data_IF_239041836230
#
_entry.id   IF_239041836230
#
_cell.length_a   1.000
_cell.length_b   1.000
_cell.length_c   1.000
_cell.angle_alpha   90.00
_cell.angle_beta   90.00
_cell.angle_gamma   90.00
#
_symmetry.space_group_name_H-M   'P 1'
#
loop_
_entity.id
_entity.type
_entity.pdbx_description
1 polymer ?
#
# COMPACT_ATOMS: atom_id res chain seq x y z
N UNK A 1 -51.58 -66.72 -35.06
CA UNK A 1 -49.96 -66.92 -35.39
C UNK A 1 -49.53 -66.04 -34.60
N UNK A 2 -48.33 -66.72 -33.99
CA UNK A 2 -47.25 -65.99 -32.91
C UNK A 2 -46.01 -65.88 -34.00
N UNK A 3 -45.20 -65.00 -34.30
CA UNK A 3 -44.07 -64.81 -35.13
C UNK A 3 -42.93 -63.95 -34.16
N UNK A 4 -41.77 -64.59 -33.67
CA UNK A 4 -41.23 -64.54 -33.10
C UNK A 4 -39.84 -63.88 -33.53
N UNK A 5 -39.13 -63.08 -33.43
CA UNK A 5 -37.70 -62.55 -34.35
C UNK A 5 -36.71 -61.64 -32.79
N UNK A 6 -35.49 -62.43 -32.99
CA UNK A 6 -34.55 -61.51 -32.11
C UNK A 6 -33.41 -61.40 -33.04
N UNK A 7 -32.99 -60.25 -32.41
CA UNK A 7 -31.78 -59.63 -32.96
C UNK A 7 -31.37 -58.72 -31.73
N UNK A 8 -29.92 -58.70 -31.90
CA UNK A 8 -28.81 -57.93 -31.34
C UNK A 8 -28.37 -56.65 -31.79
N UNK A 9 -29.00 -55.70 -30.96
CA UNK A 9 -28.96 -54.03 -31.46
C UNK A 9 -27.79 -53.69 -30.62
N UNK A 10 -27.03 -52.85 -31.08
CA UNK A 10 -26.18 -51.68 -30.51
C UNK A 10 -26.32 -50.08 -30.64
N UNK A 11 -27.45 -49.88 -31.27
CA UNK A 11 -27.85 -48.44 -31.37
C UNK A 11 -29.36 -48.52 -30.88
N UNK A 12 -29.77 -47.22 -30.89
CA UNK A 12 -31.24 -47.26 -30.64
C UNK A 12 -32.17 -47.18 -31.89
N UNK A 13 -32.92 -48.62 -32.02
CA UNK A 13 -33.52 -49.22 -33.22
C UNK A 13 -35.03 -49.04 -33.06
N UNK A 14 -35.78 -48.53 -33.94
CA UNK A 14 -37.46 -48.65 -34.33
C UNK A 14 -37.15 -49.95 -35.02
N UNK A 15 -38.11 -50.99 -34.87
CA UNK A 15 -38.40 -52.53 -35.27
C UNK A 15 -40.11 -52.01 -35.45
N UNK A 16 -40.54 -52.64 -37.07
CA UNK A 16 -41.74 -52.04 -37.77
C UNK A 16 -42.43 -53.41 -38.04
N UNK A 17 -43.05 -53.98 -37.23
CA UNK A 17 -43.51 -55.28 -38.12
C UNK A 17 -45.39 -55.12 -38.43
N UNK A 18 -45.10 -56.10 -40.01
CA UNK A 18 -46.20 -55.44 -40.97
C UNK A 18 -46.59 -57.08 -40.70
N UNK A 19 -47.95 -56.99 -40.80
CA UNK A 19 -49.29 -58.07 -40.98
C UNK A 19 -50.01 -57.84 -42.14
N UNK A 20 -49.68 -58.51 -43.40
CA UNK A 20 -50.56 -58.56 -44.66
C UNK A 20 -51.58 -59.96 -44.79
N UNK A 21 -53.00 -59.30 -44.87
CA UNK A 21 -53.88 -60.28 -45.27
C UNK A 21 -54.63 -60.41 -46.59
N UNK A 22 -55.13 -61.29 -47.20
CA UNK A 22 -55.55 -61.42 -48.54
C UNK A 22 -56.84 -61.46 -48.62
N UNK A 23 -58.14 -60.75 -48.49
CA UNK A 23 -59.76 -61.49 -49.00
C UNK A 23 -60.34 -61.20 -50.00
N UNK A 24 -60.66 -62.33 -50.93
CA UNK A 24 -60.74 -61.98 -51.99
C UNK A 24 -60.35 -61.19 -53.37
N UNK A 25 -58.81 -60.97 -53.06
CA UNK A 25 -58.29 -60.02 -54.17
C UNK A 25 -57.93 -58.81 -53.37
N UNK A 26 -59.00 -58.31 -52.26
CA UNK A 26 -57.97 -57.00 -51.67
C UNK A 26 -57.49 -57.29 -50.15
N UNK A 27 -56.07 -56.59 -50.61
CA UNK A 27 -54.65 -56.87 -49.52
C UNK A 27 -55.09 -56.06 -48.53
N UNK A 28 -54.99 -56.31 -46.69
CA UNK A 28 -55.09 -55.25 -45.95
C UNK A 28 -53.81 -55.25 -45.00
N UNK A 29 -53.38 -54.30 -44.62
CA UNK A 29 -52.01 -54.36 -43.78
C UNK A 29 -52.43 -53.60 -42.38
N UNK A 30 -51.82 -54.44 -41.65
CA UNK A 30 -51.38 -53.80 -40.17
C UNK A 30 -50.44 -53.74 -39.83
N UNK A 31 -49.85 -52.66 -39.21
CA UNK A 31 -48.26 -52.67 -38.72
C UNK A 31 -48.18 -51.77 -37.04
N UNK A 32 -46.91 -52.20 -36.86
CA UNK A 32 -46.86 -52.09 -35.40
C UNK A 32 -45.71 -52.15 -34.89
N UNK A 33 -45.21 -50.84 -34.29
CA UNK A 33 -43.72 -50.61 -33.59
C UNK A 33 -43.21 -50.72 -32.61
N UNK A 34 -42.24 -50.91 -32.35
CA UNK A 34 -41.40 -51.24 -31.01
C UNK A 34 -40.21 -50.72 -31.18
N UNK A 35 -39.70 -49.26 -30.43
CA UNK A 35 -38.30 -48.46 -30.13
C UNK A 35 -37.72 -49.35 -28.89
N UNK A 36 -36.34 -49.58 -29.25
CA UNK A 36 -35.39 -49.76 -28.28
C UNK A 36 -34.29 -48.88 -27.99
N UNK A 37 -34.41 -47.97 -26.88
CA UNK A 37 -32.92 -46.88 -26.92
C UNK A 37 -31.97 -47.50 -26.51
N UNK A 38 -30.64 -47.36 -27.15
CA UNK A 38 -29.58 -48.01 -26.22
C UNK A 38 -28.52 -46.49 -26.22
N UNK A 39 -28.65 -46.27 -24.65
CA UNK A 39 -27.81 -45.07 -24.15
C UNK A 39 -26.40 -45.15 -24.98
N UNK A 40 -25.69 -44.17 -25.60
CA UNK A 40 -24.58 -43.57 -25.62
C UNK A 40 -23.71 -43.71 -24.48
N UNK A 41 -22.37 -44.73 -24.41
CA UNK A 41 -21.34 -44.92 -23.85
C UNK A 41 -20.65 -43.21 -24.06
N UNK A 42 -20.93 -42.97 -22.45
CA UNK A 42 -20.28 -41.21 -22.47
C UNK A 42 -19.36 -41.45 -20.79
N UNK A 43 -18.04 -42.12 -21.30
CA UNK A 43 -17.20 -41.63 -20.47
C UNK A 43 -16.82 -40.26 -20.08
N UNK A 44 -16.63 -39.85 -18.63
CA UNK A 44 -16.34 -38.67 -18.12
C UNK A 44 -16.03 -38.82 -17.22
N UNK A 45 -15.01 -38.11 -16.46
CA UNK A 45 -14.23 -37.82 -15.37
C UNK A 45 -14.22 -36.31 -14.84
N UNK A 46 -14.61 -36.14 -13.43
CA UNK A 46 -14.67 -35.16 -12.65
C UNK A 46 -13.13 -34.90 -11.94
N UNK A 47 -12.81 -34.02 -12.08
CA UNK A 47 -11.89 -33.86 -10.70
C UNK A 47 -12.00 -32.44 -9.41
N UNK A 48 -12.33 -32.72 -8.48
CA UNK A 48 -11.85 -31.50 -7.13
C UNK A 48 -10.27 -31.22 -6.80
N UNK A 49 -10.12 -30.47 -6.30
CA UNK A 49 -8.72 -30.02 -6.09
C UNK A 49 -8.83 -29.08 -4.64
N UNK A 50 -8.74 -29.06 -3.38
CA UNK A 50 -8.74 -28.51 -2.43
C UNK A 50 -7.46 -28.34 -1.56
N UNK A 51 -7.31 -27.37 -1.12
CA UNK A 51 -5.96 -26.98 0.11
C UNK A 51 -6.33 -27.37 1.34
N UNK A 52 -5.21 -27.81 2.08
CA UNK A 52 -6.01 -27.59 3.61
C UNK A 52 -5.71 -26.50 4.31
N UNK A 53 -5.65 -25.29 3.64
CA UNK A 53 -4.88 -23.50 3.99
C UNK A 53 -5.43 -23.02 2.62
N UNK A 54 -6.36 -22.00 2.37
CA UNK A 54 -6.23 -21.04 1.80
C UNK A 54 -5.64 -19.43 1.85
N UNK A 55 -4.68 -19.58 3.21
CA UNK A 55 -3.78 -17.85 3.75
C UNK A 55 -3.13 -18.97 4.10
N UNK A 56 -1.47 -18.06 4.04
CA UNK A 56 -0.43 -18.84 5.48
C UNK A 56 0.01 -17.28 5.63
N UNK A 57 0.79 -17.36 6.60
CA UNK A 57 1.40 -16.18 6.91
C UNK A 57 2.84 -16.39 6.46
N UNK A 58 3.84 -14.94 7.07
CA UNK A 58 4.76 -14.88 6.99
C UNK A 58 5.49 -16.16 6.75
N UNK A 59 6.41 -16.29 5.82
CA UNK A 59 7.38 -17.62 6.26
C UNK A 59 6.64 -18.88 5.64
N UNK A 60 5.53 -18.93 5.25
CA UNK A 60 4.66 -20.09 4.92
C UNK A 60 4.17 -21.11 6.01
N UNK A 61 4.23 -22.26 4.95
CA UNK A 61 3.44 -23.30 5.95
C UNK A 61 2.92 -24.70 4.67
N UNK A 62 3.56 -25.81 5.84
CA UNK A 62 2.96 -27.18 4.78
C UNK A 62 1.26 -27.18 4.59
N UNK A 63 0.99 -27.46 3.20
CA UNK A 63 -0.26 -27.50 2.64
C UNK A 63 -0.17 -28.75 2.08
N UNK A 64 -1.65 -29.74 2.87
CA UNK A 64 -2.24 -30.79 1.65
C UNK A 64 -2.94 -30.50 0.55
N UNK A 65 -2.91 -30.83 -0.06
CA UNK A 65 -3.60 -31.02 -1.07
C UNK A 65 -4.34 -32.04 -0.92
N UNK A 66 -5.58 -31.79 -1.60
CA UNK A 66 -6.73 -33.32 -1.67
C UNK A 66 -7.43 -33.20 -2.79
N UNK A 67 -7.54 -34.18 -4.13
CA UNK A 67 -8.03 -34.70 -5.26
C UNK A 67 -9.06 -35.19 -5.02
N UNK A 68 -10.02 -35.43 -5.36
CA UNK A 68 -11.63 -36.17 -5.61
C UNK A 68 -11.65 -36.48 -6.75
N UNK A 69 -10.92 -38.05 -7.50
CA UNK A 69 -11.84 -37.82 -8.91
C UNK A 69 -12.84 -38.99 -8.87
N UNK A 70 -13.85 -38.45 -9.50
CA UNK A 70 -15.38 -38.86 -9.46
C UNK A 70 -15.01 -39.68 -11.09
N UNK A 71 -15.73 -41.24 -11.64
CA UNK A 71 -16.50 -41.28 -12.66
C UNK A 71 -17.84 -40.29 -12.82
N UNK A 72 -18.13 -40.34 -13.65
CA UNK A 72 -19.85 -38.77 -13.40
C UNK A 72 -20.33 -39.78 -14.92
N UNK A 73 -19.53 -40.39 -15.68
CA UNK A 73 -19.55 -41.09 -16.89
C UNK A 73 -20.88 -42.16 -16.60
N UNK A 74 -21.19 -43.22 -17.90
CA UNK A 74 -22.23 -44.24 -17.67
C UNK A 74 -21.13 -45.33 -17.99
N UNK A 75 -20.02 -45.55 -18.16
CA UNK A 75 -19.08 -46.63 -18.14
C UNK A 75 -17.97 -46.63 -17.32
N UNK A 76 -17.37 -47.75 -17.29
CA UNK A 76 -16.54 -47.76 -15.72
C UNK A 76 -15.35 -47.21 -16.53
N UNK A 77 -14.29 -46.96 -15.45
CA UNK A 77 -12.91 -46.17 -16.15
C UNK A 77 -11.89 -47.35 -15.82
N UNK A 78 -10.74 -47.15 -16.71
CA UNK A 78 -9.37 -47.62 -16.07
C UNK A 78 -7.87 -46.82 -16.00
N UNK A 79 -7.04 -47.35 -15.82
CA UNK A 79 -5.82 -46.51 -15.77
C UNK A 79 -6.05 -45.27 -15.04
N UNK A 80 -6.59 -44.84 -14.25
CA UNK A 80 -6.79 -44.05 -13.37
C UNK A 80 -5.24 -43.38 -12.72
N UNK A 81 -5.05 -42.04 -13.32
CA UNK A 81 -3.61 -41.66 -12.84
C UNK A 81 -4.17 -40.23 -12.77
N UNK A 82 -3.18 -39.47 -11.37
CA UNK A 82 -3.66 -37.77 -11.46
C UNK A 82 -1.96 -37.60 -11.04
N UNK A 83 -2.08 -36.08 -12.23
CA UNK A 83 -0.71 -35.78 -12.09
C UNK A 83 -0.83 -34.20 -11.64
N UNK A 84 0.05 -33.30 -11.21
CA UNK A 84 -0.03 -31.88 -10.76
C UNK A 84 1.37 -31.35 -10.48
N UNK A 85 1.30 -30.15 -10.70
CA UNK A 85 2.48 -29.21 -11.55
C UNK A 85 2.86 -28.94 -10.33
N UNK A 86 2.71 -28.91 -9.11
CA UNK A 86 4.00 -28.90 -8.05
C UNK A 86 3.95 -29.82 -7.51
N UNK A 87 3.34 -31.12 -7.37
CA UNK A 87 3.43 -31.95 -6.89
C UNK A 87 3.69 -33.28 -6.86
N UNK A 88 5.19 -33.82 -6.77
CA UNK A 88 5.61 -35.06 -7.48
C UNK A 88 5.44 -36.26 -7.07
N UNK A 89 4.80 -37.08 -6.23
CA UNK A 89 4.01 -37.64 -5.31
C UNK A 89 2.53 -37.36 -4.64
N UNK A 90 1.81 -38.19 -5.52
CA UNK A 90 0.66 -38.17 -5.16
C UNK A 90 0.31 -39.32 -4.80
N UNK A 91 -0.18 -39.35 -3.52
CA UNK A 91 -0.67 -40.88 -2.95
C UNK A 91 -2.37 -40.58 -3.05
N UNK A 92 -2.74 -42.23 -3.73
CA UNK A 92 -4.50 -42.55 -4.36
C UNK A 92 -5.16 -44.14 -3.95
N UNK A 93 -4.07 -43.80 -2.77
CA UNK A 93 -4.51 -45.48 -1.91
C UNK A 93 -4.68 -46.49 -3.13
N UNK A 94 -4.10 -46.62 -4.00
CA UNK A 94 -3.49 -48.05 -5.18
C UNK A 94 -5.01 -48.62 -6.10
N UNK A 95 -6.10 -47.36 -5.88
CA UNK A 95 -6.96 -47.27 -6.71
C UNK A 95 -6.79 -46.50 -8.65
N UNK A 96 -6.95 -47.88 -8.94
CA UNK A 96 -6.80 -47.65 -10.56
C UNK A 96 -7.66 -48.11 -11.64
N UNK A 97 -8.90 -48.07 -11.33
CA UNK A 97 -10.32 -48.12 -11.36
C UNK A 97 -11.42 -47.58 -10.71
N UNK A 98 -12.60 -47.23 -11.78
CA UNK A 98 -13.22 -46.39 -11.59
C UNK A 98 -14.48 -46.65 -11.74
N UNK A 99 -15.32 -47.26 -10.76
CA UNK A 99 -16.60 -47.66 -12.03
C UNK A 99 -17.58 -46.94 -11.90
N UNK A 100 -19.02 -46.52 -12.45
CA UNK A 100 -19.90 -45.88 -12.51
C UNK A 100 -20.15 -44.98 -10.92
N UNK A 101 -20.01 -44.23 -10.83
CA UNK A 101 -20.64 -42.89 -10.07
C UNK A 101 -19.36 -43.07 -8.17
N UNK A 102 -18.49 -43.88 -8.80
CA UNK A 102 -17.50 -43.93 -7.63
C UNK A 102 -16.21 -42.97 -7.93
N UNK A 103 -15.62 -42.47 -6.67
CA UNK A 103 -14.51 -41.56 -6.66
C UNK A 103 -13.25 -42.68 -5.57
N UNK A 104 -12.38 -41.90 -6.29
CA UNK A 104 -11.10 -41.71 -5.51
C UNK A 104 -10.26 -40.77 -4.70
N UNK A 105 -9.97 -40.54 -3.75
CA UNK A 105 -9.40 -39.42 -3.20
C UNK A 105 -8.01 -39.99 -2.87
N UNK A 106 -6.86 -38.78 -3.90
CA UNK A 106 -6.00 -38.60 -3.51
C UNK A 106 -5.10 -37.67 -2.60
N UNK A 107 -4.22 -37.42 -2.15
CA UNK A 107 -3.23 -36.16 -0.98
C UNK A 107 -1.48 -36.16 -1.90
N UNK A 108 -1.64 -34.71 -1.50
CA UNK A 108 -0.25 -34.58 -1.21
C UNK A 108 0.23 -33.74 -0.42
N UNK A 109 1.60 -33.80 0.31
CA UNK A 109 1.77 -32.62 1.19
C UNK A 109 3.02 -31.90 0.36
N UNK A 110 3.04 -30.62 0.89
CA UNK A 110 4.48 -29.66 0.44
C UNK A 110 3.99 -28.43 1.27
N UNK A 111 5.57 -27.92 1.27
CA UNK A 111 5.98 -26.44 1.84
C UNK A 111 5.51 -25.75 0.55
N UNK A 112 4.94 -24.36 1.49
CA UNK A 112 4.49 -23.26 0.31
C UNK A 112 4.77 -22.02 1.39
N UNK A 113 5.53 -21.23 0.59
CA UNK A 113 6.39 -20.14 1.22
C UNK A 113 6.07 -19.09 0.20
N UNK A 114 5.53 -18.81 -0.71
CA UNK A 114 4.94 -17.65 -1.43
C UNK A 114 3.45 -18.27 -2.14
N UNK A 115 2.63 -17.11 -2.38
CA UNK A 115 1.51 -17.12 -3.47
C UNK A 115 1.67 -18.29 -4.58
N UNK A 116 0.58 -19.24 -4.37
CA UNK A 116 1.15 -20.28 -5.50
C UNK A 116 -0.78 -20.82 -5.71
N UNK A 117 -1.16 -20.98 -7.40
CA UNK A 117 -2.30 -21.56 -7.69
C UNK A 117 -1.38 -22.92 -7.91
N UNK A 118 -1.78 -23.69 -7.66
CA UNK A 118 -1.34 -25.42 -8.09
C UNK A 118 -2.73 -25.64 -9.04
N UNK A 119 -2.10 -27.01 -9.93
CA UNK A 119 -3.23 -27.44 -10.91
C UNK A 119 -2.72 -28.74 -11.23
N UNK A 120 -3.48 -29.61 -11.22
CA UNK A 120 -4.15 -30.88 -11.21
C UNK A 120 -4.68 -30.96 -12.37
N UNK A 121 -4.27 -33.03 -12.78
CA UNK A 121 -4.81 -33.05 -13.79
C UNK A 121 -5.05 -34.61 -13.68
N UNK A 122 -6.47 -35.06 -14.04
CA UNK A 122 -6.74 -36.97 -13.90
C UNK A 122 -6.89 -37.25 -15.07
N UNK A 123 -6.47 -38.44 -15.15
CA UNK A 123 -6.93 -39.04 -16.91
C UNK A 123 -7.42 -40.54 -16.11
N UNK A 124 -8.18 -41.09 -17.12
CA UNK A 124 -8.93 -42.50 -17.33
C UNK A 124 -9.00 -42.91 -18.63
N UNK A 125 -9.26 -43.94 -18.92
CA UNK A 125 -9.26 -44.86 -19.90
C UNK A 125 -10.71 -45.61 -20.33
N UNK A 126 -10.87 -45.51 -21.38
CA UNK A 126 -12.43 -46.24 -21.74
C UNK A 126 -12.19 -46.95 -23.31
N UNK A 127 -11.84 -48.11 -23.37
CA UNK A 127 -11.82 -48.84 -24.19
C UNK A 127 -10.54 -48.33 -25.20
N UNK A 128 -9.95 -47.56 -25.17
CA UNK A 128 -9.14 -46.40 -26.04
C UNK A 128 -9.03 -45.30 -26.08
N UNK A 129 -10.44 -45.08 -25.15
CA UNK A 129 -10.51 -43.45 -25.61
C UNK A 129 -10.02 -42.81 -24.27
N UNK A 130 -9.12 -41.73 -23.85
CA UNK A 130 -8.97 -41.37 -22.51
C UNK A 130 -9.49 -40.06 -22.60
N UNK A 131 -10.00 -39.68 -21.12
CA UNK A 131 -10.91 -38.91 -20.34
C UNK A 131 -10.10 -38.32 -19.36
N UNK A 132 -10.19 -36.96 -19.76
CA UNK A 132 -9.50 -35.84 -18.29
C UNK A 132 -10.36 -34.71 -17.92
N UNK A 133 -9.76 -34.32 -16.83
CA UNK A 133 -10.23 -33.49 -15.71
C UNK A 133 -9.29 -32.86 -14.89
N UNK A 134 -9.34 -31.28 -14.92
CA UNK A 134 -8.59 -30.18 -14.55
C UNK A 134 -9.04 -29.55 -13.57
N UNK A 135 -8.26 -29.22 -12.59
CA UNK A 135 -9.09 -28.28 -11.20
C UNK A 135 -7.71 -27.91 -10.73
N UNK A 136 -7.69 -26.80 -10.01
CA UNK A 136 -6.45 -25.61 -9.49
C UNK A 136 -7.26 -25.52 -7.93
N UNK A 137 -6.15 -25.28 -7.18
CA UNK A 137 -6.16 -24.42 -5.67
C UNK A 137 -4.94 -23.42 -5.83
N UNK A 138 -5.63 -22.36 -5.62
CA UNK A 138 -4.82 -21.53 -4.32
C UNK A 138 -4.54 -21.13 -3.06
N UNK A 139 -3.05 -20.98 -3.18
CA UNK A 139 -2.95 -20.47 -1.37
C UNK A 139 -2.21 -19.52 -1.41
N UNK A 140 -2.65 -18.49 -0.42
CA UNK A 140 -2.36 -16.60 -0.91
C UNK A 140 -1.30 -16.87 0.36
N UNK A 141 0.03 -16.35 0.41
CA UNK A 141 0.82 -16.35 1.74
C UNK A 141 1.38 -14.43 1.72
N UNK A 142 1.38 -14.39 3.06
CA UNK A 142 1.31 -12.88 3.16
C UNK A 142 2.72 -12.40 3.00
N UNK A 143 2.94 -11.41 1.97
CA UNK A 143 3.95 -10.68 1.24
C UNK A 143 4.45 -10.19 2.43
N UNK A 144 6.07 -10.17 2.08
CA UNK A 144 7.35 -9.51 3.25
C UNK A 144 6.70 -8.19 3.14
N UNK A 145 6.88 -7.33 3.93
CA UNK A 145 6.73 -5.73 3.94
C UNK A 145 7.52 -5.59 5.21
N UNK A 146 8.91 -5.44 5.46
CA UNK A 146 9.44 -4.97 6.57
C UNK A 146 9.76 -3.54 6.16
N UNK A 147 9.24 -2.57 7.22
CA UNK A 147 9.38 -1.26 7.35
C UNK A 147 9.78 -0.90 8.89
N UNK A 148 10.81 -0.04 8.69
CA UNK A 148 11.58 0.75 10.01
C UNK A 148 10.96 2.10 9.86
N UNK A 149 10.53 2.96 10.96
CA UNK A 149 10.01 4.76 11.27
C UNK A 149 10.80 5.49 12.38
N UNK A 150 11.44 6.45 12.10
CA UNK A 150 11.95 6.81 13.28
C UNK A 150 11.45 8.77 13.16
N UNK A 151 11.48 8.74 14.92
CA UNK A 151 10.87 10.04 15.09
C UNK A 151 11.64 11.10 15.87
N UNK A 152 11.97 12.21 15.50
CA UNK A 152 13.38 12.54 16.72
C UNK A 152 12.70 14.19 17.48
N UNK A 153 12.72 14.07 18.21
CA UNK A 153 12.84 15.15 19.16
C UNK A 153 13.90 15.51 20.40
N UNK A 154 13.47 16.79 20.65
CA UNK A 154 14.13 17.26 21.45
C UNK A 154 13.83 17.99 22.95
N UNK A 155 14.76 18.01 23.72
CA UNK A 155 14.17 18.29 25.09
C UNK A 155 13.98 19.88 25.01
N UNK A 156 15.04 20.65 24.23
CA UNK A 156 14.85 21.85 23.92
C UNK A 156 14.72 22.65 22.80
N UNK A 157 13.93 23.51 22.39
CA UNK A 157 13.79 24.27 21.00
C UNK A 157 14.84 24.79 20.89
N UNK A 158 14.80 26.18 21.91
CA UNK A 158 15.97 26.84 22.01
C UNK A 158 16.44 27.11 22.97
N UNK A 159 17.84 28.02 22.96
CA UNK A 159 18.69 27.78 23.94
C UNK A 159 19.06 29.19 23.82
N UNK A 160 19.46 29.58 25.67
CA UNK A 160 19.64 31.38 25.54
C UNK A 160 21.54 31.85 25.01
N UNK A 161 21.48 32.34 25.06
CA UNK A 161 22.90 33.03 24.58
C UNK A 161 24.12 32.22 25.16
N UNK A 162 25.33 31.43 24.57
CA UNK A 162 26.21 30.89 25.32
C UNK A 162 25.85 29.33 25.03
N UNK A 163 24.45 29.03 24.46
CA UNK A 163 24.18 27.53 24.57
C UNK A 163 23.81 26.57 25.20
N UNK A 164 23.50 25.43 25.61
CA UNK A 164 23.30 24.21 26.21
C UNK A 164 23.36 23.23 26.12
N UNK A 165 23.03 22.06 26.99
CA UNK A 165 22.87 20.82 26.66
C UNK A 165 21.50 20.82 26.27
N UNK A 166 21.51 19.31 25.06
CA UNK A 166 19.83 19.09 24.74
C UNK A 166 20.35 17.59 24.67
N UNK A 167 18.59 17.13 25.12
CA UNK A 167 18.10 16.17 25.06
C UNK A 167 17.88 15.70 23.82
N UNK A 168 18.46 14.44 22.79
CA UNK A 168 17.39 14.12 21.68
C UNK A 168 17.06 12.49 21.79
N UNK A 169 16.13 12.69 21.73
CA UNK A 169 14.91 11.29 21.53
C UNK A 169 14.55 11.10 20.58
N UNK A 170 15.01 9.57 19.99
CA UNK A 170 14.61 8.97 19.30
C UNK A 170 13.86 7.57 19.40
N UNK A 171 12.55 7.56 18.74
CA UNK A 171 11.51 6.89 18.84
C UNK A 171 11.62 6.19 17.72
N UNK A 172 12.15 4.96 17.41
CA UNK A 172 12.28 3.96 16.26
C UNK A 172 11.04 2.71 16.40
N UNK A 173 10.42 3.23 15.31
CA UNK A 173 9.28 1.74 15.69
C UNK A 173 9.48 1.08 14.21
N UNK A 174 9.18 -0.41 14.74
CA UNK A 174 9.21 -1.45 13.54
C UNK A 174 7.53 -1.14 12.47
N UNK A 175 7.36 -0.65 11.40
CA UNK A 175 6.57 -0.58 10.92
C UNK A 175 6.02 -1.63 10.04
N UNK A 176 7.04 -2.64 9.82
CA UNK A 176 6.92 -3.47 8.76
C UNK A 176 6.04 -5.11 9.81
N UNK A 177 5.96 -6.01 8.51
CA UNK A 177 5.32 -7.28 9.47
C UNK A 177 6.62 -8.48 9.62
N UNK A 178 7.93 -7.96 9.87
CA UNK A 178 8.82 -8.51 10.02
C UNK A 178 9.38 -8.49 11.35
N UNK A 179 9.86 -9.16 12.30
CA UNK A 179 10.68 -8.98 13.00
C UNK A 179 12.09 -8.52 12.60
N UNK A 180 12.60 -7.28 13.05
CA UNK A 180 13.92 -6.49 13.03
C UNK A 180 15.07 -6.61 13.51
N UNK A 181 16.19 -6.74 13.46
CA UNK A 181 17.76 -7.36 14.36
C UNK A 181 18.30 -5.99 13.72
N UNK A 182 19.79 -6.07 14.21
CA UNK A 182 20.72 -4.91 14.09
C UNK A 182 20.32 -3.68 13.69
N UNK A 183 19.32 -3.29 14.75
CA UNK A 183 18.78 -1.80 15.11
C UNK A 183 20.19 -0.78 15.36
N UNK A 184 20.17 0.35 14.74
CA UNK A 184 21.19 1.36 14.37
C UNK A 184 20.76 2.52 14.24
N UNK A 185 21.12 3.49 15.24
CA UNK A 185 21.11 4.91 15.31
C UNK A 185 21.85 5.51 15.40
N UNK A 186 22.14 5.92 14.12
CA UNK A 186 23.24 7.10 14.22
C UNK A 186 23.26 8.77 13.68
N UNK A 187 23.82 9.45 14.03
CA UNK A 187 22.74 11.38 14.14
C UNK A 187 24.40 11.53 14.10
N UNK A 188 24.23 12.90 13.38
CA UNK A 188 25.61 13.71 12.92
C UNK A 188 25.58 14.74 13.65
N UNK A 189 25.09 15.11 15.17
CA UNK A 189 25.11 16.58 16.36
C UNK A 189 25.41 15.72 17.66
N UNK A 190 25.23 14.14 17.73
CA UNK A 190 25.20 13.85 18.99
C UNK A 190 25.42 12.37 18.72
N UNK A 191 26.78 11.58 19.62
CA UNK A 191 27.09 10.75 19.96
C UNK A 191 28.08 10.40 20.80
N UNK A 192 27.88 8.98 21.62
CA UNK A 192 26.80 7.51 21.01
C UNK A 192 25.69 7.97 21.38
N UNK A 193 24.56 7.33 20.41
CA UNK A 193 23.16 6.93 20.66
C UNK A 193 23.03 6.08 21.60
N UNK A 194 22.54 6.23 22.70
CA UNK A 194 22.42 5.17 23.49
C UNK A 194 20.75 4.79 23.25
N UNK A 195 20.65 3.23 22.58
CA UNK A 195 19.56 2.20 23.08
C UNK A 195 19.17 1.30 23.69
N UNK A 196 18.06 0.52 24.28
CA UNK A 196 17.79 0.01 24.64
C UNK A 196 17.77 -1.61 24.43
N UNK A 197 17.76 -1.46 23.47
CA UNK A 197 17.86 -2.89 22.32
C UNK A 197 18.32 -2.50 21.32
N UNK A 198 18.67 -3.51 20.63
CA UNK A 198 19.06 -3.30 19.10
C UNK A 198 17.94 -4.28 17.93
N UNK A 199 16.80 -4.91 18.89
CA UNK A 199 15.75 -5.66 17.90
C UNK A 199 14.93 -5.08 18.54
N UNK A 200 13.57 -4.85 17.40
CA UNK A 200 12.44 -4.62 17.36
C UNK A 200 11.10 -5.61 16.99
N UNK A 201 10.28 -6.44 17.39
CA UNK A 201 9.12 -7.13 16.77
C UNK A 201 8.20 -6.62 16.17
N UNK A 202 7.55 -6.88 15.74
CA UNK A 202 6.16 -6.79 14.86
C UNK A 202 5.09 -5.20 15.98
N UNK A 203 5.57 -4.33 15.15
CA UNK A 203 4.61 -3.32 15.66
C UNK A 203 5.55 -2.29 16.93
N UNK A 204 6.43 -2.65 17.38
CA UNK A 204 7.11 -2.57 18.46
C UNK A 204 8.28 -1.13 18.38
N UNK A 205 7.97 -0.29 19.38
CA UNK A 205 8.70 0.72 19.34
C UNK A 205 9.77 0.19 20.52
N UNK A 206 10.74 1.77 20.51
CA UNK A 206 11.96 2.03 21.24
C UNK A 206 12.56 3.26 21.37
N UNK A 207 12.59 4.01 22.83
CA UNK A 207 13.13 5.07 22.74
C UNK A 207 14.63 5.25 23.33
N UNK A 208 15.48 5.84 22.22
CA UNK A 208 16.92 5.79 22.31
C UNK A 208 17.03 7.41 22.57
N UNK A 209 18.37 7.87 23.80
CA UNK A 209 18.66 8.96 23.58
C UNK A 209 19.94 9.54 23.63
N UNK A 210 20.42 10.62 22.97
CA UNK A 210 21.58 11.27 23.51
C UNK A 210 21.62 13.05 23.87
N UNK A 211 22.73 13.18 24.22
CA UNK A 211 22.90 14.37 24.81
C UNK A 211 24.27 15.13 23.94
N UNK A 212 23.80 16.19 23.52
CA UNK A 212 24.68 17.51 22.54
C UNK A 212 24.79 18.56 23.30
N UNK A 213 26.16 19.16 23.25
CA UNK A 213 25.97 20.43 23.99
C UNK A 213 25.81 21.44 22.58
N UNK A 214 25.15 22.40 22.34
CA UNK A 214 25.26 23.03 21.12
C UNK A 214 25.22 24.82 21.54
N UNK A 215 26.09 25.34 20.64
CA UNK A 215 26.62 26.53 20.95
C UNK A 215 26.18 27.77 19.82
N UNK A 216 25.36 27.02 18.77
CA UNK A 216 24.89 28.22 17.70
C UNK A 216 23.63 27.21 17.20
N UNK A 217 23.00 28.02 16.28
CA UNK A 217 21.82 27.20 15.80
C UNK A 217 21.84 25.80 14.93
N UNK A 218 21.53 24.97 15.14
CA UNK A 218 22.03 23.44 14.94
C UNK A 218 20.62 22.81 14.16
N UNK A 219 20.75 22.51 13.02
CA UNK A 219 20.04 21.15 12.54
C UNK A 219 20.73 20.09 12.96
N UNK A 220 20.13 18.80 13.19
CA UNK A 220 20.59 18.20 13.47
C UNK A 220 19.76 16.50 12.68
N UNK A 221 20.19 16.33 11.71
CA UNK A 221 19.96 14.54 11.35
C UNK A 221 20.34 13.58 11.99
N UNK A 222 19.25 12.55 12.37
CA UNK A 222 19.35 11.34 12.87
C UNK A 222 19.18 10.40 11.61
N UNK A 223 19.67 8.98 11.58
CA UNK A 223 18.82 7.87 10.23
C UNK A 223 19.07 6.50 11.58
N UNK A 224 18.46 5.85 10.94
CA UNK A 224 17.92 4.23 11.67
C UNK A 224 18.01 3.65 10.65
N UNK A 225 18.81 2.37 10.77
CA UNK A 225 18.61 0.92 9.88
C UNK A 225 18.11 -0.03 10.63
N UNK A 226 17.71 -1.02 10.20
CA UNK A 226 17.71 -2.44 10.41
C UNK A 226 17.50 -3.46 9.33
N UNK A 227 17.99 -4.48 9.61
CA UNK A 227 17.56 -5.71 9.21
C UNK A 227 16.74 -6.79 9.62
N UNK A 228 15.54 -7.25 8.53
CA UNK A 228 14.71 -8.25 8.11
C UNK A 228 15.75 -9.85 8.28
N UNK A 229 14.65 -10.67 8.66
CA UNK A 229 15.17 -11.79 8.38
C UNK A 229 15.53 -12.63 6.95
N UNK A 230 14.71 -12.19 6.28
CA UNK A 230 15.37 -12.07 4.83
C UNK A 230 16.70 -11.62 4.39
N UNK A 231 17.27 -11.05 5.11
CA UNK A 231 18.46 -9.86 4.76
C UNK A 231 18.04 -8.70 3.85
N UNK A 232 17.08 -8.34 4.10
CA UNK A 232 16.47 -6.80 3.47
C UNK A 232 17.04 -5.74 4.66
N UNK A 233 17.53 -4.91 4.31
CA UNK A 233 17.89 -4.23 5.20
C UNK A 233 16.52 -2.58 4.82
N UNK A 234 16.19 -1.54 6.02
CA UNK A 234 15.35 -0.66 5.93
C UNK A 234 16.26 0.17 7.01
N UNK A 235 15.84 1.17 6.10
CA UNK A 235 15.70 2.50 6.50
C UNK A 235 14.93 3.47 6.66
N UNK A 236 15.52 4.91 7.56
CA UNK A 236 14.66 5.82 8.07
C UNK A 236 15.47 6.76 8.60
N UNK A 237 15.33 8.70 7.70
CA UNK A 237 16.17 9.59 8.64
C UNK A 237 14.71 10.56 8.89
N UNK A 238 15.13 11.43 10.23
CA UNK A 238 14.37 12.50 10.83
C UNK A 238 15.15 13.50 11.17
N UNK A 239 14.81 15.02 10.82
CA UNK A 239 15.49 15.99 11.90
C UNK A 239 15.15 16.75 13.01
N UNK A 240 15.65 17.53 13.55
CA UNK A 240 15.46 18.46 14.45
C UNK A 240 16.38 20.02 14.43
N UNK A 241 16.03 20.96 14.52
CA UNK A 241 16.31 21.67 14.39
C UNK A 241 16.50 22.57 16.18
N UNK A 242 17.61 23.20 16.63
CA UNK A 242 17.73 23.96 18.00
C UNK A 242 18.29 25.24 17.31
N UNK A 243 17.39 26.46 18.20
CA UNK A 243 18.07 27.26 17.99
C UNK A 243 18.83 28.06 19.18
N UNK A 244 20.12 29.13 19.15
CA UNK A 244 20.76 29.44 19.98
C UNK A 244 20.25 30.33 19.94
N UNK A 245 20.44 31.51 20.74
CA UNK A 245 19.91 33.29 20.90
C UNK A 245 21.06 33.95 20.79
N UNK A 246 21.54 34.90 20.25
CA UNK A 246 22.90 35.35 20.13
C UNK A 246 23.13 36.80 20.54
N UNK A 247 23.59 37.26 21.38
CA UNK A 247 23.78 38.83 22.28
C UNK A 247 23.86 39.84 20.70
N UNK A 248 22.70 40.12 20.99
CA UNK A 248 22.31 41.59 20.74
C UNK A 248 23.10 42.34 19.26
N UNK A 249 22.74 41.84 18.56
CA UNK A 249 22.96 43.04 17.17
C UNK A 249 21.79 44.00 16.96
N UNK A 250 21.83 45.22 17.46
CA UNK A 250 20.95 46.10 17.37
C UNK A 250 20.93 46.65 16.01
N UNK A 251 20.35 45.82 15.18
CA UNK A 251 19.75 46.36 13.63
C UNK A 251 19.13 44.89 13.07
N UNK A 252 17.93 45.36 13.09
CA UNK A 252 16.94 44.21 12.03
C UNK A 252 17.61 44.13 11.15
N UNK A 253 18.06 42.41 10.69
CA UNK A 253 18.16 42.10 9.18
C UNK A 253 17.39 41.69 8.96
N UNK A 254 16.90 41.66 7.37
CA UNK A 254 15.27 41.00 6.37
C UNK A 254 15.31 39.75 6.63
N UNK A 255 13.87 39.39 6.92
CA UNK A 255 13.60 38.15 7.19
C UNK A 255 13.60 37.94 5.75
N UNK A 256 14.33 37.28 5.17
CA UNK A 256 15.17 37.01 3.47
C UNK A 256 14.57 35.40 3.46
N UNK A 257 13.55 35.01 2.48
CA UNK A 257 13.92 33.37 2.38
C UNK A 257 15.28 33.19 1.57
N UNK A 258 16.16 32.72 2.67
CA UNK A 258 17.75 31.98 1.71
C UNK A 258 17.29 30.17 1.49
N UNK A 259 17.21 29.57 1.27
CA UNK A 259 17.11 28.39 0.47
C UNK A 259 16.66 27.59 2.41
N UNK A 260 15.08 27.22 2.08
CA UNK A 260 14.76 26.39 2.74
C UNK A 260 14.44 26.51 4.52
N UNK A 261 14.94 27.09 5.46
CA UNK A 261 14.95 27.70 6.65
C UNK A 261 13.92 28.77 7.25
N UNK A 262 12.80 28.51 8.17
CA UNK A 262 12.22 29.10 9.02
C UNK A 262 13.02 29.37 10.49
N UNK A 263 12.96 30.55 11.11
CA UNK A 263 13.18 30.85 12.48
C UNK A 263 12.51 32.24 12.58
N UNK A 264 11.46 32.17 13.73
CA UNK A 264 10.61 33.05 14.52
C UNK A 264 11.60 33.51 15.80
N UNK A 265 11.88 35.00 15.35
CA UNK A 265 12.78 35.45 16.80
C UNK A 265 12.15 36.69 16.61
N UNK A 266 11.42 37.36 17.33
CA UNK A 266 10.95 38.81 18.12
C UNK A 266 11.95 39.51 18.49
N UNK A 267 12.47 40.30 18.11
CA UNK A 267 13.21 41.64 18.41
C UNK A 267 12.88 42.30 19.31
N UNK A 268 11.77 42.43 20.37
CA UNK A 268 11.39 43.33 21.57
C UNK A 268 10.51 43.05 22.12
N UNK A 269 10.84 41.97 23.56
CA UNK A 269 9.96 42.24 24.45
C UNK A 269 10.59 40.54 24.94
N UNK A 270 11.75 40.43 25.53
CA UNK A 270 12.00 39.33 26.71
C UNK A 270 11.50 37.86 26.00
N UNK A 271 11.50 37.74 25.00
CA UNK A 271 11.71 36.19 24.41
C UNK A 271 10.16 35.45 24.35
N UNK A 272 8.97 36.20 24.41
CA UNK A 272 7.98 35.93 24.19
C UNK A 272 6.76 36.13 22.34
N UNK A 273 7.35 35.20 21.79
CA UNK A 273 6.51 35.02 20.63
C UNK A 273 5.27 34.99 21.56
N UNK A 274 4.24 35.66 21.51
CA UNK A 274 2.60 35.27 21.91
C UNK A 274 1.75 35.81 21.07
N UNK A 275 1.85 35.25 19.91
CA UNK A 275 0.96 35.38 19.00
C UNK A 275 0.03 33.69 19.04
N UNK A 276 -0.80 33.89 19.97
CA UNK A 276 -1.62 32.73 20.72
C UNK A 276 -2.67 31.85 18.87
N UNK A 277 -2.91 30.70 18.92
CA UNK A 277 -3.32 30.37 18.05
C UNK A 277 -4.64 31.03 17.41
N UNK A 278 -5.01 31.34 18.17
CA UNK A 278 -6.27 32.50 18.22
C UNK A 278 -6.28 33.49 17.75
N UNK A 279 -5.55 34.22 18.13
CA UNK A 279 -5.02 35.80 17.43
C UNK A 279 -4.77 35.58 16.08
N UNK A 280 -3.52 34.24 15.94
CA UNK A 280 -3.04 33.92 14.27
C UNK A 280 -4.37 33.81 13.73
N UNK A 281 -5.33 33.20 14.30
CA UNK A 281 -6.91 32.48 13.36
C UNK A 281 -7.88 33.66 13.32
N UNK A 282 -7.37 35.66 13.96
CA UNK A 282 -8.36 36.45 13.96
C UNK A 282 -7.93 36.99 12.77
N UNK A 283 -6.23 36.79 12.41
CA UNK A 283 -5.82 37.32 11.30
C UNK A 283 -5.97 36.87 9.93
N UNK A 284 -5.92 35.49 9.85
CA UNK A 284 -6.74 34.62 9.06
C UNK A 284 -8.16 34.60 8.37
N UNK A 285 -8.54 35.17 7.78
CA UNK A 285 -9.78 35.38 7.15
C UNK A 285 -9.95 33.83 6.74
N UNK A 286 -10.95 33.07 7.10
CA UNK A 286 -11.74 31.97 6.69
C UNK A 286 -11.36 32.20 5.10
N UNK A 287 -10.17 31.38 4.61
CA UNK A 287 -10.49 31.28 3.14
C UNK A 287 -9.39 32.13 2.78
N UNK A 288 -8.10 32.12 2.68
CA UNK A 288 -6.83 32.00 2.39
C UNK A 288 -6.51 31.03 1.38
N UNK A 289 -7.00 30.09 1.92
CA UNK A 289 -6.27 28.43 1.24
C UNK A 289 -7.46 27.34 1.24
N UNK A 290 -8.42 27.65 1.86
CA UNK A 290 -9.64 26.41 2.26
C UNK A 290 -9.02 25.65 3.58
N UNK A 291 -7.84 25.26 3.71
CA UNK A 291 -7.35 25.08 4.97
C UNK A 291 -7.16 25.22 6.05
N UNK A 292 -8.56 25.04 7.09
CA UNK A 292 -8.04 25.65 8.65
C UNK A 292 -6.71 25.13 9.41
N UNK A 293 -5.72 26.46 9.44
CA UNK A 293 -5.07 25.78 10.23
C UNK A 293 -5.48 26.33 11.99
N UNK A 294 -5.43 25.52 12.74
CA UNK A 294 -6.37 24.70 13.71
C UNK A 294 -5.33 24.94 15.55
N UNK A 295 -3.97 25.07 14.94
CA UNK A 295 -2.81 25.00 15.97
C UNK A 295 -1.38 25.68 15.47
N UNK A 296 -0.70 26.22 16.17
CA UNK A 296 0.51 26.59 15.87
C UNK A 296 1.12 25.30 15.25
N UNK A 297 1.45 24.25 16.01
CA UNK A 297 1.38 22.92 15.12
C UNK A 297 1.29 22.69 13.59
N UNK A 298 0.25 22.80 13.19
CA UNK A 298 -0.51 22.57 12.17
C UNK A 298 0.17 23.89 11.20
N UNK A 299 0.16 24.81 11.55
CA UNK A 299 0.93 25.89 10.55
C UNK A 299 2.34 25.98 10.95
N UNK A 300 3.13 24.90 11.79
CA UNK A 300 3.98 24.54 11.65
C UNK A 300 4.59 23.53 11.02
N UNK A 301 3.67 22.59 10.90
CA UNK A 301 3.68 21.01 9.48
C UNK A 301 3.92 21.95 8.17
N UNK A 302 2.98 22.54 8.07
CA UNK A 302 2.63 23.21 7.04
C UNK A 302 3.59 23.75 6.12
N UNK A 303 4.65 24.66 7.14
CA UNK A 303 5.84 25.44 6.92
C UNK A 303 6.99 24.18 6.18
N UNK A 304 7.15 23.09 6.83
CA UNK A 304 8.24 22.05 6.71
C UNK A 304 7.94 20.99 5.75
N UNK A 305 6.88 20.70 4.36
CA UNK A 305 6.24 20.11 3.91
C UNK A 305 7.89 19.88 2.79
N UNK A 306 8.33 18.62 3.18
CA UNK A 306 9.56 17.92 2.38
C UNK A 306 9.40 17.83 0.84
N UNK A 307 8.35 18.03 -0.19
CA UNK A 307 8.10 18.30 -1.14
C UNK A 307 6.76 19.21 -1.49
N UNK A 308 6.75 20.71 -1.22
CA UNK A 308 5.83 20.96 -1.59
C UNK A 308 5.42 21.51 -3.17
N UNK A 309 4.10 21.64 -3.66
CA UNK A 309 3.60 22.15 -4.77
C UNK A 309 3.88 23.47 -4.77
N UNK A 310 3.60 24.17 -5.65
CA UNK A 310 3.72 25.41 -5.92
C UNK A 310 2.82 25.97 -5.57
N UNK A 311 1.17 25.42 -5.02
CA UNK A 311 0.16 26.11 -4.40
C UNK A 311 1.17 26.45 -2.88
N UNK A 312 1.26 25.33 -2.57
CA UNK A 312 1.97 25.33 -1.03
C UNK A 312 2.69 26.03 -0.57
N UNK A 313 3.99 26.04 -1.68
CA UNK A 313 4.87 27.48 -1.68
C UNK A 313 4.97 28.71 -1.61
N UNK A 314 3.58 28.92 -2.76
CA UNK A 314 2.74 30.16 -2.53
C UNK A 314 1.62 30.27 -0.93
N UNK A 315 1.71 29.38 -0.64
CA UNK A 315 1.33 29.58 1.03
C UNK A 315 1.79 29.76 1.55
N UNK A 316 3.22 29.43 1.56
CA UNK A 316 4.35 29.78 3.13
C UNK A 316 4.82 30.93 2.76
N UNK A 317 4.79 31.60 1.20
CA UNK A 317 5.80 32.92 0.73
C UNK A 317 4.94 33.60 2.01
N UNK A 318 3.48 33.91 1.06
CA UNK A 318 2.23 34.78 1.64
C UNK A 318 2.21 34.92 3.11
N UNK A 319 2.47 33.90 3.75
CA UNK A 319 2.13 34.05 4.62
C UNK A 319 3.29 34.22 5.89
N UNK A 320 4.71 34.40 5.41
CA UNK A 320 5.53 34.61 6.17
C UNK A 320 5.42 36.40 6.07
N UNK A 321 4.91 36.72 4.92
CA UNK A 321 5.01 38.06 4.58
C UNK A 321 4.01 38.93 5.85
N UNK A 322 2.32 37.75 5.66
CA UNK A 322 1.31 38.26 6.50
C UNK A 322 2.20 38.77 8.15
N UNK A 323 2.94 37.15 8.49
CA UNK A 323 3.41 37.69 9.73
C UNK A 323 4.45 38.92 10.12
N UNK A 324 5.33 38.75 9.02
CA UNK A 324 6.04 40.31 8.94
C UNK A 324 5.76 41.32 9.29
N UNK A 325 4.43 41.77 8.65
CA UNK A 325 3.63 42.59 8.77
C UNK A 325 2.59 43.16 10.24
N UNK A 326 2.40 41.97 10.81
CA UNK A 326 1.38 41.82 12.24
C UNK A 326 2.94 42.03 13.32
N UNK A 327 4.05 42.12 12.55
CA UNK A 327 4.99 42.24 13.85
C UNK A 327 5.50 43.58 13.52
N UNK A 328 4.94 44.09 12.94
CA UNK A 328 5.54 45.39 12.66
C UNK A 328 6.41 45.92 11.49
N UNK A 329 7.02 45.04 11.42
CA UNK A 329 7.97 45.13 9.84
C UNK A 329 7.84 46.05 9.07
N UNK A 330 6.34 46.46 8.54
CA UNK A 330 5.81 47.56 7.24
C UNK A 330 4.65 47.91 7.65
N UNK A 331 4.32 48.72 7.50
CA UNK A 331 2.90 49.41 7.32
C UNK A 331 2.24 49.15 6.54
N UNK A 332 0.83 49.41 6.40
CA UNK A 332 -0.08 49.76 5.10
C UNK A 332 0.74 50.18 3.69
N UNK A 333 1.41 51.00 4.36
CA UNK A 333 1.64 52.82 3.34
C UNK A 333 2.89 52.22 3.08
N UNK A 334 3.71 50.96 3.82
CA UNK A 334 4.67 51.06 3.42
C UNK A 334 5.24 50.62 1.72
N UNK A 335 5.84 51.41 0.90
CA UNK A 335 6.06 50.72 -0.45
C UNK A 335 7.17 49.46 -0.07
N UNK A 336 6.63 48.54 -0.77
CA UNK A 336 7.78 47.55 -1.17
C UNK A 336 7.88 47.18 -2.65
N UNK A 337 9.12 46.78 -2.76
CA UNK A 337 10.06 46.87 -3.71
C UNK A 337 9.38 45.82 -4.44
N UNK A 338 8.73 45.94 -5.92
CA UNK A 338 8.62 44.83 -6.55
C UNK A 338 9.01 44.76 -8.04
N UNK A 339 10.65 45.60 -7.86
CA UNK A 339 11.25 45.25 -9.02
C UNK A 339 11.69 44.02 -9.55
N UNK A 340 11.91 43.04 -9.08
CA UNK A 340 12.22 41.89 -9.27
C UNK A 340 11.18 41.19 -10.53
N UNK A 341 10.10 41.68 -10.77
CA UNK A 341 9.00 41.39 -11.31
C UNK A 341 8.57 42.58 -12.51
N UNK A 342 9.50 43.97 -12.60
CA UNK A 342 9.22 45.22 -13.21
C UNK A 342 8.24 45.48 -13.26
N UNK A 343 7.39 45.76 -11.60
CA UNK A 343 6.21 46.38 -11.47
C UNK A 343 6.75 47.57 -10.58
N UNK A 344 5.97 48.90 -10.72
CA UNK A 344 6.26 49.44 -10.02
C UNK A 344 6.53 49.67 -8.32
N UNK A 345 6.94 50.14 -7.71
CA UNK A 345 6.45 50.25 -6.66
C UNK A 345 5.26 50.35 -5.69
N UNK A 346 4.76 49.53 -4.97
CA UNK A 346 3.27 49.58 -4.67
C UNK A 346 2.94 49.69 -2.73
N UNK A 347 2.28 50.02 -2.26
CA UNK A 347 2.09 50.25 -1.13
C UNK A 347 1.63 48.53 -0.76
N UNK A 348 2.23 48.30 0.43
CA UNK A 348 1.97 46.81 1.35
C UNK A 348 0.83 46.11 1.19
N UNK A 349 -0.46 47.12 1.42
CA UNK A 349 -1.88 46.65 1.23
C UNK A 349 -2.08 46.31 -0.39
N UNK A 350 -1.68 47.26 -1.40
CA UNK A 350 -1.98 46.83 -2.71
C UNK A 350 -1.30 45.18 -2.90
N UNK A 351 0.18 45.48 -2.75
CA UNK A 351 0.78 44.27 -3.33
C UNK A 351 0.33 43.00 -2.58
N UNK A 352 -0.24 42.68 -1.31
CA UNK A 352 -0.96 41.80 -0.64
C UNK A 352 -2.19 41.65 -1.43
N UNK A 353 -3.50 42.53 -1.67
CA UNK A 353 -4.08 42.51 -2.83
C UNK A 353 -3.55 41.87 -3.78
N UNK A 354 -2.78 42.28 -4.88
CA UNK A 354 -2.36 41.59 -6.16
C UNK A 354 -2.36 40.31 -5.85
N UNK A 355 -1.21 39.79 -4.70
CA UNK A 355 -1.11 38.83 -4.34
C UNK A 355 -2.42 37.35 -4.28
N UNK A 356 -2.68 37.95 -3.35
CA UNK A 356 -4.12 37.43 -3.67
C UNK A 356 -5.07 36.91 -4.43
N UNK A 357 -4.96 38.22 -5.40
CA UNK A 357 -5.94 37.71 -6.54
C UNK A 357 -5.11 36.99 -7.61
N UNK A 358 -3.94 37.35 -7.49
CA UNK A 358 -2.96 35.84 -8.36
C UNK A 358 -3.04 34.49 -7.93
N UNK A 359 -3.15 34.05 -6.38
CA UNK A 359 -3.70 33.63 -5.70
C UNK A 359 -4.78 32.32 -5.92
N UNK A 360 -5.78 33.45 -6.02
CA UNK A 360 -6.94 32.72 -6.46
C UNK A 360 -7.74 32.45 -7.77
N UNK A 361 -6.44 33.33 -8.78
CA UNK A 361 -6.66 33.16 -9.83
C UNK A 361 -5.72 31.32 -11.02
N UNK A 362 -5.34 31.11 -9.80
CA UNK A 362 -4.93 29.68 -9.46
C UNK A 362 -3.04 30.05 -10.17
N UNK A 363 -2.46 31.57 -10.41
CA UNK A 363 -1.23 31.80 -10.75
C UNK A 363 -0.32 31.60 -9.31
N UNK A 364 -0.05 30.81 -8.74
CA UNK A 364 0.44 30.16 -8.11
C UNK A 364 2.40 30.89 -8.15
N UNK A 365 2.78 30.79 -8.81
CA UNK A 365 4.01 31.09 -8.89
C UNK A 365 4.00 32.70 -8.73
N UNK A 366 2.77 33.30 -9.28
CA UNK A 366 2.88 34.58 -9.53
C UNK A 366 2.68 35.63 -8.23
N UNK A 367 1.75 34.68 -7.35
CA UNK A 367 1.46 35.18 -5.99
C UNK A 367 2.83 35.11 -4.76
N UNK A 368 3.04 33.58 -5.08
CA UNK A 368 4.25 33.75 -4.76
C UNK A 368 5.83 34.75 -4.37
N UNK A 369 5.87 34.93 -6.24
CA UNK A 369 6.85 36.05 -6.70
C UNK A 369 6.20 37.41 -5.65
N UNK A 370 5.26 37.71 -5.98
CA UNK A 370 4.35 39.09 -5.12
C UNK A 370 4.94 38.98 -3.84
N UNK A 371 4.70 37.70 -3.32
CA UNK A 371 4.96 37.57 -1.64
C UNK A 371 6.53 37.60 -1.09
N UNK A 372 7.50 37.00 -2.28
CA UNK A 372 9.03 37.01 -2.61
C UNK A 372 9.26 38.13 -2.20
N UNK A 373 8.42 39.29 -3.29
CA UNK A 373 9.27 40.34 -3.50
C UNK A 373 9.01 41.34 -2.20
N UNK A 374 8.27 41.28 -1.59
CA UNK A 374 7.68 41.94 -0.03
C UNK A 374 8.48 41.69 1.02
N UNK A 375 8.89 40.07 1.07
CA UNK A 375 9.74 39.45 1.68
C UNK A 375 11.39 39.91 1.90
N UNK A 376 11.62 40.07 0.66
CA UNK A 376 13.07 40.78 -0.28
C UNK A 376 13.11 42.65 0.48
N UNK A 377 12.38 43.09 1.23
CA UNK A 377 12.31 44.72 1.38
C UNK A 377 13.94 44.41 2.15
N UNK A 378 14.61 45.02 1.08
CA UNK A 378 16.17 45.34 1.33
C UNK A 378 17.14 45.08 2.73
N UNK A 379 18.04 44.98 2.89
CA UNK A 379 18.89 44.89 3.53
C UNK A 379 19.79 45.79 4.32
#
# INVERSE_FOLDING_TARGET
MICNCTVTINQTTTNIATATGNYSGTIVNASANATVIVAALQPVLKLNKTASNYSLQVGGGNVTYTYVVNNIGNVNLTNITVSDDKCSTINCSGITTLAIGQNITCNCTMFINETTTNIATATGNYSGTIVNASANATVIVTALQPGIKLNKTASNYSLHVGGGNVTYYYNVTNTGNLNLANINVSDDKCSPVSCPKNTLTLGESMICTCVANLTQNTMNIANVTGTAPNGQVVSDSDNKTVIVEERNRSAMRTIGFWKHQFAVATGNNNGQAQIDSATLQSYLPTDVFGTKIETLQKGYDVLWLKKATMEERAIQQCFATLLNFENGAASNDTLVDTNYDKKPDMKFSDAITAATSKFNGGNYENAKNICDSINNMDE
#
